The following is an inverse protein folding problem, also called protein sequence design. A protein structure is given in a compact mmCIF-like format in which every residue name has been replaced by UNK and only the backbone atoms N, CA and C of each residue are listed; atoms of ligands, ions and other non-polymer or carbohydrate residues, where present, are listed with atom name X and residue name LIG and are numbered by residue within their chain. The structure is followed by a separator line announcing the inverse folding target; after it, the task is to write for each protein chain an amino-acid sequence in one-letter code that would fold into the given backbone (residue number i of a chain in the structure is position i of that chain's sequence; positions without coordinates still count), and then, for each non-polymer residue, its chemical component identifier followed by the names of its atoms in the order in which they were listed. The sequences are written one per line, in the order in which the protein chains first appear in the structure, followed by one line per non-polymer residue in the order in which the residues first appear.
data_IF_893390021631
#
_entry.id   IF_893390021631
#
_cell.length_a   1.000
_cell.length_b   1.000
_cell.length_c   1.000
_cell.angle_alpha   90.00
_cell.angle_beta   90.00
_cell.angle_gamma   90.00
#
_symmetry.space_group_name_H-M   'P 1'
#
loop_
_entity.id
_entity.type
_entity.pdbx_description
1 polymer ?
#
# COMPACT_ATOMS: atom_id res chain seq x y z
N UNK A 1 -12.60 2.26 30.01
CA UNK A 1 -11.43 2.24 28.89
C UNK A 1 -11.72 3.22 28.03
N UNK A 2 -11.25 4.46 27.70
CA UNK A 2 -11.55 5.67 26.39
C UNK A 2 -11.34 5.29 25.43
N UNK A 3 -11.81 5.39 23.87
CA UNK A 3 -11.63 4.90 22.88
C UNK A 3 -10.51 5.35 21.99
N UNK A 4 -9.53 6.45 22.74
CA UNK A 4 -8.00 6.64 22.45
C UNK A 4 -7.10 5.79 23.15
N UNK A 5 -7.61 4.75 24.26
CA UNK A 5 -6.42 4.18 24.89
C UNK A 5 -6.34 2.83 23.77
N UNK A 6 -7.72 2.12 22.96
CA UNK A 6 -8.15 1.16 22.31
C UNK A 6 -7.07 1.38 20.96
N UNK A 7 -7.33 2.58 20.42
CA UNK A 7 -6.45 3.14 19.13
C UNK A 7 -5.10 2.87 19.47
N UNK A 8 -4.48 3.57 20.80
CA UNK A 8 -3.36 3.21 20.61
C UNK A 8 -2.56 1.68 21.27
N UNK A 9 -3.34 0.80 21.03
CA UNK A 9 -3.28 -0.46 21.46
C UNK A 9 -2.86 -1.16 20.39
N UNK A 10 -4.10 -0.93 19.27
CA UNK A 10 -4.37 -1.16 17.57
C UNK A 10 -3.08 -0.81 16.91
N UNK A 11 -2.58 0.49 17.24
CA UNK A 11 -1.33 0.79 16.84
C UNK A 11 0.06 -0.03 17.07
N UNK A 12 0.21 -0.18 18.66
CA UNK A 12 1.06 -0.59 18.99
C UNK A 12 0.98 -2.80 18.23
N UNK A 13 -0.35 -2.59 18.20
CA UNK A 13 -0.04 -4.53 17.66
C UNK A 13 0.42 -4.34 16.17
N UNK A 14 0.05 -3.66 15.42
CA UNK A 14 0.38 -3.17 13.70
C UNK A 14 1.47 -3.04 13.59
N UNK A 15 2.71 -2.25 14.65
CA UNK A 15 3.32 -1.48 14.51
C UNK A 15 4.45 -3.07 14.78
N UNK A 16 4.25 -3.64 15.50
CA UNK A 16 4.56 -5.14 16.11
C UNK A 16 4.69 -6.06 14.62
N UNK A 17 3.74 -6.31 13.92
CA UNK A 17 3.21 -6.93 12.77
C UNK A 17 4.18 -6.44 11.31
N UNK A 18 3.63 -5.31 11.33
CA UNK A 18 4.98 -4.58 10.22
C UNK A 18 6.39 -4.81 10.49
N UNK A 19 7.20 -4.56 11.65
CA UNK A 19 8.50 -5.02 12.41
C UNK A 19 8.77 -6.17 12.15
N UNK A 20 7.91 -7.24 12.45
CA UNK A 20 8.11 -8.28 12.42
C UNK A 20 8.43 -9.00 10.90
N UNK A 21 7.48 -8.70 9.86
CA UNK A 21 7.71 -8.90 8.78
C UNK A 21 8.60 -8.12 8.01
N UNK A 22 9.32 -6.89 8.12
CA UNK A 22 10.68 -6.35 7.73
C UNK A 22 10.17 -5.78 6.59
N UNK A 23 8.91 -5.67 5.74
CA UNK A 23 8.47 -6.23 4.04
C UNK A 23 7.97 -5.23 3.93
N UNK A 24 7.13 -5.04 2.49
CA UNK A 24 5.79 -5.05 1.95
C UNK A 24 4.57 -5.59 2.51
N UNK A 25 3.78 -4.99 3.25
CA UNK A 25 2.79 -5.42 3.97
C UNK A 25 1.19 -5.11 3.32
N UNK A 26 0.01 -5.59 3.16
CA UNK A 26 -0.57 -5.83 2.22
C UNK A 26 -1.63 -4.98 3.15
N UNK A 27 -2.58 -3.85 2.86
CA UNK A 27 -3.67 -3.32 3.75
C UNK A 27 -4.45 -4.10 4.40
N UNK A 28 -5.10 -4.73 3.36
CA UNK A 28 -6.51 -5.57 3.74
C UNK A 28 -5.95 -6.89 4.80
N UNK A 29 -4.63 -7.01 4.54
CA UNK A 29 -4.30 -8.09 4.87
C UNK A 29 -4.06 -7.82 6.83
N UNK A 30 -3.53 -6.33 6.99
CA UNK A 30 -3.74 -6.31 8.41
C UNK A 30 -4.51 -5.55 9.02
N UNK A 31 -5.45 -5.12 7.92
CA UNK A 31 -6.78 -4.86 8.64
C UNK A 31 -7.50 -6.19 9.31
N UNK A 32 -7.43 -7.29 8.19
CA UNK A 32 -7.88 -8.44 8.81
C UNK A 32 -7.17 -9.33 9.98
N UNK A 33 -5.88 -8.98 10.05
CA UNK A 33 -4.88 -9.57 11.50
C UNK A 33 -5.50 -8.93 12.64
N UNK A 34 -5.81 -7.14 12.27
CA UNK A 34 -6.49 -6.45 13.62
C UNK A 34 -7.61 -6.59 13.75
N UNK A 35 -8.41 -6.94 12.74
CA UNK A 35 -10.46 -7.31 12.83
C UNK A 35 -10.31 -8.84 13.95
N UNK A 36 -9.15 -9.46 13.88
CA UNK A 36 -9.36 -10.71 13.91
C UNK A 36 -8.82 -10.30 15.94
N UNK A 37 -7.89 -9.76 16.29
CA UNK A 37 -7.26 -9.28 17.31
C UNK A 37 -8.52 -8.50 18.02
N UNK A 38 -8.75 -7.33 17.08
CA UNK A 38 -10.04 -6.45 17.73
C UNK A 38 -11.15 -6.48 16.73
N UNK A 39 -12.57 -7.29 17.56
CA UNK A 39 -13.33 -7.69 16.40
C UNK A 39 -14.48 -6.53 16.82
N UNK A 40 -14.81 -5.20 17.40
CA UNK A 40 -14.64 -3.76 17.12
C UNK A 40 -14.36 -2.95 16.54
N UNK A 41 -13.04 -3.44 16.03
CA UNK A 41 -12.50 -2.64 14.51
C UNK A 41 -12.97 -2.05 13.65
N UNK A 42 -13.30 -0.73 14.11
CA UNK A 42 -14.05 -0.18 12.54
C UNK A 42 -12.97 -0.08 11.51
N UNK A 43 -13.55 0.20 10.23
CA UNK A 43 -12.78 1.61 9.19
C UNK A 43 -12.16 2.57 9.68
N UNK A 44 -13.23 3.39 10.01
CA UNK A 44 -12.54 4.23 10.68
C UNK A 44 -11.03 4.80 11.76
N UNK A 45 -11.56 3.89 12.74
CA UNK A 45 -10.64 3.42 13.56
C UNK A 45 -9.58 2.94 12.87
N UNK A 46 -9.27 2.26 11.56
CA UNK A 46 -8.27 1.29 11.26
C UNK A 46 -7.55 2.47 10.75
N UNK A 47 -8.07 3.31 9.74
CA UNK A 47 -7.63 4.73 8.99
C UNK A 47 -6.95 5.38 10.01
N UNK A 48 -7.71 5.73 11.23
CA UNK A 48 -6.68 6.89 12.25
C UNK A 48 -5.56 6.29 12.81
N UNK A 49 -5.21 4.41 12.74
CA UNK A 49 -4.30 3.47 12.99
C UNK A 49 -3.19 3.56 12.17
N UNK A 50 -3.99 3.88 10.37
CA UNK A 50 -2.61 4.15 9.36
C UNK A 50 -2.39 5.65 9.33
N UNK A 51 -3.28 6.58 9.74
CA UNK A 51 -2.53 7.79 9.53
C UNK A 51 -1.56 7.99 10.70
N UNK A 52 -1.45 7.13 11.96
CA UNK A 52 -0.26 6.88 12.84
C UNK A 52 0.72 6.68 12.50
N UNK A 53 0.03 5.01 11.86
CA UNK A 53 2.08 4.96 11.37
C UNK A 53 2.31 5.06 10.04
N UNK A 54 1.90 6.39 9.36
CA UNK A 54 2.50 7.09 8.68
C UNK A 54 3.23 7.99 9.32
N UNK A 55 3.00 8.49 10.51
CA UNK A 55 3.98 9.50 11.18
C UNK A 55 4.87 8.72 12.08
N UNK A 56 4.95 7.30 11.71
CA UNK A 56 6.09 6.49 12.10
C UNK A 56 6.81 5.89 11.23
N UNK A 57 6.90 6.44 10.31
CA UNK A 57 7.46 6.11 8.99
C UNK A 57 7.35 4.89 7.91
N UNK A 58 5.90 4.65 8.24
CA UNK A 58 4.99 3.72 7.21
C UNK A 58 4.56 4.68 5.79
N UNK A 59 4.23 4.11 4.70
CA UNK A 59 4.33 4.92 3.61
C UNK A 59 2.68 3.87 2.94
N UNK A 60 1.46 4.43 3.07
CA UNK A 60 0.39 3.55 2.22
C UNK A 60 0.67 3.42 0.62
N UNK A 61 0.87 3.29 -0.16
CA UNK A 61 0.27 3.06 -1.48
C UNK A 61 -0.14 2.40 -2.20
N UNK A 62 -0.64 2.18 -3.03
CA UNK A 62 -2.05 1.55 -3.87
C UNK A 62 -2.43 0.19 -2.73
N UNK A 63 -2.69 0.27 -1.55
CA UNK A 63 -2.70 -0.82 -0.80
C UNK A 63 -1.83 -1.54 -0.26
N UNK A 64 -0.80 -1.39 0.02
CA UNK A 64 0.39 -1.69 0.67
C UNK A 64 1.23 -1.02 1.41
N UNK A 65 1.68 -1.32 2.64
CA UNK A 65 2.18 -0.59 3.55
C UNK A 65 3.86 -1.44 3.82
N UNK A 66 4.35 0.12 3.59
CA UNK A 66 6.38 -0.24 3.35
C UNK A 66 7.09 0.42 4.59
N UNK A 67 7.76 0.59 5.00
CA UNK A 67 8.58 1.02 5.83
C UNK A 67 9.37 2.12 4.96
N UNK A 68 9.08 3.74 5.19
CA UNK A 68 9.59 4.63 4.75
C UNK A 68 11.54 4.89 5.11
N UNK A 69 12.05 4.37 3.90
CA UNK A 69 13.32 4.22 4.24
C UNK A 69 14.03 5.47 3.67
N UNK A 70 13.94 6.28 4.67
CA UNK A 70 14.13 7.73 4.43
C UNK A 70 15.94 7.94 3.91
N UNK A 71 16.86 7.36 3.11
CA UNK A 71 17.63 7.89 2.32
C UNK A 71 16.73 8.67 1.05
N UNK A 72 17.32 9.82 1.64
CA UNK A 72 17.11 11.18 0.90
C UNK A 72 16.30 10.99 -0.73
N UNK A 73 15.51 10.73 -0.91
CA UNK A 73 14.97 11.05 -2.52
C UNK A 73 13.63 11.74 -2.71
N UNK A 74 13.64 13.33 -2.64
CA UNK A 74 12.21 14.12 -3.23
C UNK A 74 11.07 13.54 -4.04
N UNK A 75 9.88 14.01 -3.97
CA UNK A 75 8.91 14.09 -4.61
C UNK A 75 8.09 12.48 -5.28
N UNK A 76 6.94 12.78 -4.05
CA UNK A 76 5.82 12.04 -5.11
C UNK A 76 5.25 12.77 -5.94
N UNK A 77 5.45 12.87 -6.97
CA UNK A 77 4.45 13.90 -7.88
C UNK A 77 4.20 12.70 -9.08
N UNK A 78 2.65 12.67 -8.46
CA UNK A 78 2.48 12.51 -9.67
C UNK A 78 0.59 11.38 -9.18
N UNK A 79 -0.16 11.72 -9.13
CA UNK A 79 -1.18 11.99 -10.27
C UNK A 79 -2.03 11.17 -11.40
N UNK A 80 -2.60 10.34 -11.04
CA UNK A 80 -3.26 9.26 -12.26
C UNK A 80 -2.31 9.55 -13.60
N UNK A 81 -1.42 8.24 -14.04
CA UNK A 81 -1.92 7.80 -14.99
C UNK A 81 -2.48 6.88 -15.14
N UNK A 82 -4.00 6.71 -15.55
CA UNK A 82 -4.39 5.52 -16.04
C UNK A 82 -4.44 5.93 -17.65
N UNK A 83 -3.35 4.75 -18.16
CA UNK A 83 -3.09 4.25 -19.60
C UNK A 83 -3.31 2.85 -19.54
N UNK A 84 -3.93 2.16 -19.82
CA UNK A 84 -3.58 0.77 -20.24
C UNK A 84 -2.83 0.21 -20.96
N UNK A 85 -1.56 -0.49 -20.43
CA UNK A 85 -0.65 -1.13 -21.39
C UNK A 85 -1.09 -1.75 -22.42
N UNK A 86 -1.23 -1.90 -23.80
CA UNK A 86 -0.36 -2.89 -24.58
C UNK A 86 -1.53 -2.94 -25.92
N UNK A 87 -2.07 -2.28 -26.54
CA UNK A 87 -2.49 -2.34 -27.66
C UNK A 87 -1.66 -2.17 -28.93
N UNK A 88 -1.23 -3.31 -29.04
CA UNK A 88 0.06 -3.56 -30.40
C UNK A 88 -0.71 -3.26 -31.77
N UNK A 89 -0.47 -2.56 -32.48
CA UNK A 89 -1.04 -2.28 -33.55
C UNK A 89 -0.32 -3.22 -34.32
N UNK A 90 -0.87 -4.20 -35.00
CA UNK A 90 -0.02 -5.18 -35.70
C UNK A 90 -0.07 -3.96 -37.06
N UNK A 91 1.23 -3.49 -37.19
CA UNK A 91 1.30 -3.18 -38.60
C UNK A 91 1.73 -4.16 -38.94
N UNK A 92 1.05 -4.85 -40.04
CA UNK A 92 1.08 -5.35 -41.44
C UNK A 92 2.51 -4.72 -42.00
N UNK A 93 3.60 -5.26 -41.51
CA UNK A 93 4.50 -4.74 -42.36
C UNK A 93 4.21 -5.90 -43.66
N UNK A 94 4.03 -5.16 -44.90
CA UNK A 94 4.03 -5.64 -45.92
C UNK A 94 5.30 -6.64 -46.35
N UNK A 95 5.57 -7.54 -46.47
CA UNK A 95 6.67 -8.25 -47.25
C UNK A 95 6.53 -7.94 -48.69
N UNK A 96 8.28 -6.71 -48.73
CA UNK A 96 8.10 -6.79 -50.10
C UNK A 96 8.72 -8.36 -50.81
N UNK A 97 7.57 -8.39 -51.87
CA UNK A 97 7.46 -9.27 -53.07
C UNK A 97 9.20 -8.74 -53.86
N UNK A 98 10.05 -10.19 -53.40
CA UNK A 98 11.15 -10.42 -53.92
C UNK A 98 11.37 -11.46 -54.84
N UNK A 99 11.21 -11.74 -55.87
CA UNK A 99 12.17 -12.28 -56.79
C UNK A 99 10.97 -13.30 -57.52
N UNK A 100 10.98 -13.10 -59.08
CA UNK A 100 12.26 -13.52 -59.74
C UNK A 100 11.84 -13.10 -61.22
#
# INVERSE_FOLDING_TARGET
MTDNDKISQIEKRADEILKEHKAVYLERRLYNTLKNDFSDLSRVDFKEVLNLLSKKGYVLERGLIRPCINKGSKKSSKGYDGSPTGKGVADHQRIPDKRL
#
